data_IF_075786041228
#
_entry.id   IF_075786041228
#
_cell.length_a   1.000
_cell.length_b   1.000
_cell.length_c   1.000
_cell.angle_alpha   90.00
_cell.angle_beta   90.00
_cell.angle_gamma   90.00
#
_symmetry.space_group_name_H-M   'P 1'
#
loop_
_entity.id
_entity.type
_entity.pdbx_description
1 polymer ?
#
# COMPACT_ATOMS: atom_id res chain seq x y z
N UNK A 1 10.86 -16.13 2.73
CA UNK A 1 11.01 -16.48 4.51
C UNK A 1 11.47 -15.38 5.49
N UNK A 2 12.85 -15.73 5.00
CA UNK A 2 13.69 -15.31 6.21
C UNK A 2 13.76 -13.47 6.16
N UNK A 3 13.58 -12.96 4.86
CA UNK A 3 13.66 -11.42 4.38
C UNK A 3 12.56 -10.44 5.14
N UNK A 4 11.54 -11.61 5.27
CA UNK A 4 9.99 -10.79 5.81
C UNK A 4 9.65 -11.50 7.35
N UNK A 5 10.63 -12.07 7.98
CA UNK A 5 10.74 -12.66 9.46
C UNK A 5 9.11 -13.99 9.35
N UNK A 6 8.73 -14.62 7.83
CA UNK A 6 7.94 -15.53 8.20
C UNK A 6 7.99 -16.62 9.16
N UNK A 7 7.13 -16.82 10.00
CA UNK A 7 7.29 -18.12 10.71
C UNK A 7 5.69 -18.58 10.97
N UNK A 8 5.88 -19.59 10.18
CA UNK A 8 4.60 -20.41 10.29
C UNK A 8 4.10 -21.51 11.42
N UNK A 9 2.95 -21.50 11.62
CA UNK A 9 2.29 -22.58 12.63
C UNK A 9 2.93 -24.01 12.87
N UNK A 10 2.64 -24.52 11.73
CA UNK A 10 3.23 -26.09 11.02
C UNK A 10 3.57 -26.16 9.61
N UNK A 11 3.93 -27.32 9.50
CA UNK A 11 4.58 -27.50 7.86
C UNK A 11 3.30 -27.42 7.05
N UNK A 12 2.43 -27.86 7.07
CA UNK A 12 1.05 -27.84 6.34
C UNK A 12 0.53 -26.46 6.12
N UNK A 13 0.32 -25.39 7.20
CA UNK A 13 0.37 -23.68 7.13
C UNK A 13 1.39 -23.25 6.43
N UNK A 14 2.77 -24.26 6.32
CA UNK A 14 4.02 -23.69 5.74
C UNK A 14 3.37 -23.67 4.12
N UNK A 15 3.15 -25.21 3.89
CA UNK A 15 2.88 -25.72 2.39
C UNK A 15 1.91 -24.84 1.81
N UNK A 16 0.89 -24.52 2.53
CA UNK A 16 -0.43 -23.62 1.85
C UNK A 16 0.24 -22.44 1.64
N UNK A 17 0.95 -21.76 2.42
CA UNK A 17 1.63 -20.44 2.06
C UNK A 17 2.43 -20.37 0.81
N UNK A 18 3.31 -21.40 0.99
CA UNK A 18 4.29 -21.77 -0.46
C UNK A 18 3.29 -22.33 -1.87
N UNK A 19 2.37 -22.36 -1.72
CA UNK A 19 1.82 -22.93 -2.91
C UNK A 19 1.07 -21.37 -3.61
N UNK A 20 0.55 -20.36 -2.57
CA UNK A 20 0.05 -19.08 -2.28
C UNK A 20 1.47 -18.05 -2.97
N UNK A 21 2.09 -18.72 -2.67
CA UNK A 21 3.15 -17.72 -2.90
C UNK A 21 4.13 -17.85 -4.14
N UNK A 22 3.78 -18.79 -4.55
CA UNK A 22 3.92 -19.57 -6.30
C UNK A 22 3.26 -19.10 -7.15
N UNK A 23 1.69 -19.58 -6.92
CA UNK A 23 1.21 -18.48 -7.85
C UNK A 23 1.35 -17.09 -8.09
N UNK A 24 1.62 -16.03 -6.80
CA UNK A 24 1.76 -14.97 -6.74
C UNK A 24 2.81 -14.86 -7.85
N UNK A 25 3.83 -15.27 -7.62
CA UNK A 25 5.14 -15.74 -8.63
C UNK A 25 5.19 -15.48 -9.59
N UNK A 26 4.10 -16.67 -10.19
CA UNK A 26 3.98 -16.45 -11.43
C UNK A 26 3.32 -15.46 -12.31
N UNK A 27 2.42 -14.77 -11.39
CA UNK A 27 1.34 -13.77 -11.25
C UNK A 27 2.47 -12.40 -11.68
N UNK A 28 3.56 -12.58 -10.56
CA UNK A 28 4.48 -11.42 -11.38
C UNK A 28 5.21 -11.40 -12.81
N UNK A 29 5.67 -12.78 -12.79
CA UNK A 29 6.45 -12.82 -14.01
C UNK A 29 5.82 -12.86 -15.27
N UNK A 30 4.03 -12.99 -15.32
CA UNK A 30 3.40 -12.83 -16.25
C UNK A 30 3.26 -11.41 -16.59
N UNK A 31 2.71 -10.49 -15.24
CA UNK A 31 2.42 -9.02 -15.47
C UNK A 31 3.29 -8.55 -16.11
N UNK A 32 4.94 -8.81 -15.17
CA UNK A 32 6.29 -8.04 -16.08
C UNK A 32 6.94 -8.35 -17.21
N UNK A 33 6.38 -9.48 -18.07
CA UNK A 33 6.58 -9.87 -19.54
C UNK A 33 6.11 -8.73 -20.09
N UNK A 34 5.12 -8.44 -20.11
CA UNK A 34 4.01 -7.49 -20.44
C UNK A 34 4.94 -5.88 -20.59
N UNK A 35 4.54 -4.78 -21.28
CA UNK A 35 5.01 -3.99 -21.66
C UNK A 35 4.15 -2.70 -20.82
N UNK A 36 4.25 -2.66 -19.62
CA UNK A 36 3.74 -1.96 -18.52
C UNK A 36 4.54 -1.04 -17.94
N UNK A 37 3.99 0.14 -17.53
CA UNK A 37 4.83 1.40 -17.23
C UNK A 37 5.02 1.19 -15.29
N UNK A 38 4.81 0.00 -15.00
CA UNK A 38 5.16 -0.39 -13.80
C UNK A 38 5.88 -1.92 -13.55
N UNK A 39 6.05 -2.53 -12.96
CA UNK A 39 6.67 -3.60 -12.36
C UNK A 39 5.98 -3.80 -11.14
N UNK A 40 5.75 -5.69 -10.79
CA UNK A 40 5.62 -6.36 -9.64
C UNK A 40 6.80 -6.55 -9.16
N UNK A 41 6.94 -7.04 -7.93
CA UNK A 41 7.86 -7.65 -7.37
C UNK A 41 7.46 -8.33 -6.43
N UNK A 42 8.33 -9.67 -5.71
CA UNK A 42 8.20 -9.70 -4.34
C UNK A 42 8.34 -8.95 -2.99
N UNK A 43 7.40 -8.86 -2.25
CA UNK A 43 6.97 -7.71 -1.07
C UNK A 43 7.25 -8.56 0.05
N UNK A 44 6.48 -8.30 1.37
CA UNK A 44 5.94 -8.60 2.44
C UNK A 44 4.29 -9.35 2.16
N UNK A 45 3.96 -9.31 0.76
CA UNK A 45 2.38 -9.67 0.83
C UNK A 45 2.35 -10.70 -0.53
N UNK A 46 3.55 -11.41 -0.13
CA UNK A 46 3.92 -12.51 -2.04
C UNK A 46 2.93 -13.61 -1.12
N UNK A 47 3.14 -13.75 -0.14
CA UNK A 47 2.77 -15.41 0.39
C UNK A 47 0.97 -14.98 1.01
N UNK A 48 0.37 -14.46 0.80
CA UNK A 48 -1.05 -14.07 1.62
C UNK A 48 -2.05 -14.14 0.13
N UNK A 49 -3.28 -14.33 0.01
CA UNK A 49 -4.25 -14.41 -0.78
C UNK A 49 -4.46 -12.71 -1.28
N UNK A 50 -5.05 -12.54 -2.34
CA UNK A 50 -5.70 -11.26 -2.46
C UNK A 50 -6.90 -11.05 -1.18
N UNK A 51 -7.89 -11.99 -0.87
CA UNK A 51 -8.69 -12.24 0.08
C UNK A 51 -8.09 -11.50 1.65
N UNK A 52 -6.85 -12.60 1.69
CA UNK A 52 -6.30 -12.42 2.86
C UNK A 52 -5.75 -10.67 3.18
N UNK A 53 -5.34 -10.31 1.55
CA UNK A 53 -4.90 -8.94 2.22
C UNK A 53 -5.78 -8.24 2.18
N UNK A 54 -7.04 -7.90 1.47
CA UNK A 54 -8.26 -7.03 1.50
C UNK A 54 -8.81 -7.00 3.22
N UNK A 55 -8.97 -8.57 3.87
CA UNK A 55 -9.54 -8.67 5.03
C UNK A 55 -8.34 -8.22 5.82
N UNK A 56 -7.03 -7.76 5.91
CA UNK A 56 -5.95 -7.44 7.26
C UNK A 56 -5.50 -6.04 6.97
N UNK A 57 -5.37 -5.66 5.34
CA UNK A 57 -4.05 -4.16 5.28
C UNK A 57 -5.31 -3.61 4.47
N UNK A 58 -6.51 -3.85 4.38
CA UNK A 58 -7.82 -2.53 3.89
C UNK A 58 -8.85 -2.35 4.65
N UNK A 59 -8.81 -0.71 4.69
CA UNK A 59 -9.64 -0.76 5.45
C UNK A 59 -11.43 -0.95 5.63
N UNK A 60 -11.56 -1.65 6.83
CA UNK A 60 -12.74 -2.00 6.73
C UNK A 60 -14.27 -0.89 7.03
N UNK A 61 -13.80 -0.02 6.97
CA UNK A 61 -15.23 0.88 7.02
C UNK A 61 -14.83 2.90 7.16
N UNK A 62 -14.14 2.87 6.31
CA UNK A 62 -14.43 4.24 5.98
C UNK A 62 -16.00 4.60 5.42
N UNK A 63 -16.27 5.10 6.74
CA UNK A 63 -17.52 5.69 7.13
C UNK A 63 -16.88 7.41 6.95
N UNK A 64 -17.80 7.81 5.34
CA UNK A 64 -17.58 8.96 5.45
C UNK A 64 -18.46 9.79 6.79
N UNK A 65 -17.01 10.23 7.55
CA UNK A 65 -17.45 10.95 8.74
C UNK A 65 -18.19 12.16 7.75
N UNK A 66 -19.47 12.60 7.42
CA UNK A 66 -20.36 13.76 7.04
C UNK A 66 -19.60 15.06 7.89
N UNK A 67 -17.97 15.10 8.20
CA UNK A 67 -17.33 16.69 8.44
C UNK A 67 -18.57 17.58 8.65
N UNK A 68 -19.11 17.85 9.50
CA UNK A 68 -19.73 19.07 10.12
C UNK A 68 -18.39 20.18 9.51
N UNK A 69 -18.28 21.10 8.23
CA UNK A 69 -17.62 21.96 7.96
C UNK A 69 -17.91 23.00 8.94
N UNK A 70 -17.61 22.76 10.25
CA UNK A 70 -16.92 24.65 10.86
C UNK A 70 -16.26 24.87 9.80
N UNK A 71 -16.95 26.44 9.78
CA UNK A 71 -16.38 27.17 8.75
C UNK A 71 -15.38 28.29 9.29
N UNK A 72 -14.21 28.00 9.05
CA UNK A 72 -13.37 28.51 10.09
C UNK A 72 -12.74 28.87 8.23
N UNK A 73 -12.80 30.49 8.03
CA UNK A 73 -12.30 31.09 6.78
C UNK A 73 -11.19 31.41 6.74
N UNK A 74 -10.69 30.07 6.35
CA UNK A 74 -9.36 30.10 4.56
C UNK A 74 -9.84 28.54 4.28
N UNK A 75 -9.83 28.64 2.61
CA UNK A 75 -9.58 27.35 2.21
C UNK A 75 -8.14 27.79 0.93
N UNK A 76 -8.10 28.28 0.62
CA UNK A 76 -7.31 28.99 -0.36
C UNK A 76 -6.84 30.28 -0.25
N UNK A 77 -5.20 30.35 -0.89
CA UNK A 77 -5.59 32.00 -1.17
C UNK A 77 -5.52 32.05 -3.03
N UNK A 78 -5.94 33.47 -3.26
CA UNK A 78 -6.15 33.20 -4.98
C UNK A 78 -4.39 33.15 -5.21
N UNK A 79 -4.14 31.78 -6.19
CA UNK A 79 -3.32 31.15 -6.91
C UNK A 79 -3.32 31.74 -8.20
N UNK A 80 -2.08 32.24 -8.89
CA UNK A 80 -1.61 32.44 -10.20
C UNK A 80 -0.84 30.91 -10.31
N UNK A 81 -1.73 30.20 -12.12
CA UNK A 81 -0.84 28.84 -12.25
C UNK A 81 0.73 29.24 -12.23
N UNK A 82 0.66 30.13 -13.03
CA UNK A 82 1.76 30.49 -14.16
C UNK A 82 3.28 30.66 -12.05
N UNK A 83 2.60 30.69 -10.87
CA UNK A 83 3.70 30.59 -10.45
C UNK A 83 3.79 29.16 -9.45
N UNK A 84 2.98 28.08 -9.88
CA UNK A 84 3.18 26.86 -9.42
C UNK A 84 4.34 26.28 -10.13
N UNK A 85 5.43 25.77 -9.42
CA UNK A 85 6.10 24.44 -9.73
C UNK A 85 5.76 23.76 -10.61
N UNK A 86 6.82 22.97 -11.86
CA UNK A 86 6.61 21.95 -12.70
C UNK A 86 6.35 20.53 -11.79
N UNK A 87 7.33 20.41 -10.62
CA UNK A 87 7.18 19.15 -9.69
C UNK A 87 7.21 19.75 -8.11
N UNK A 88 6.45 18.52 -7.50
CA UNK A 88 6.48 19.35 -5.59
C UNK A 88 7.30 17.90 -5.35
N UNK A 89 7.77 17.84 -4.50
CA UNK A 89 8.57 17.05 -3.47
C UNK A 89 8.59 17.40 -1.96
N UNK A 90 7.52 17.17 -1.22
CA UNK A 90 7.58 17.49 -0.01
C UNK A 90 8.48 16.72 1.19
N UNK A 91 8.78 15.06 0.52
CA UNK A 91 10.05 15.01 1.37
C UNK A 91 11.04 15.64 1.29
N UNK A 92 11.48 16.47 0.29
CA UNK A 92 12.63 17.52 0.24
C UNK A 92 12.81 18.32 1.01
N UNK A 93 11.23 19.16 1.69
CA UNK A 93 11.13 20.42 2.46
C UNK A 93 11.48 19.48 3.66
N UNK A 94 11.61 18.35 4.26
CA UNK A 94 11.20 17.85 5.28
C UNK A 94 9.97 17.82 6.44
N UNK A 95 8.80 17.50 5.31
CA UNK A 95 7.24 17.93 5.28
C UNK A 95 6.81 16.72 6.00
N UNK A 96 7.19 15.69 5.36
CA UNK A 96 7.16 14.40 5.55
C UNK A 96 7.81 13.18 6.47
N UNK A 97 7.15 12.55 7.56
CA UNK A 97 7.87 11.76 8.63
C UNK A 97 8.39 10.15 8.15
N UNK A 98 8.81 9.35 8.42
CA UNK A 98 9.45 8.39 7.88
C UNK A 98 7.87 7.49 7.48
N UNK A 99 8.16 6.66 6.78
CA UNK A 99 7.47 5.19 6.52
C UNK A 99 7.33 4.74 7.73
N UNK A 100 5.37 4.45 7.95
CA UNK A 100 4.95 3.65 9.06
C UNK A 100 4.71 1.97 8.33
N UNK A 101 4.55 1.18 9.01
CA UNK A 101 3.80 0.08 8.74
C UNK A 101 2.42 0.01 10.16
N UNK A 102 1.03 0.12 9.29
CA UNK A 102 -0.18 0.00 10.26
C UNK A 102 -0.32 -1.41 10.30
N UNK A 103 0.46 -2.92 9.91
CA UNK A 103 0.19 -3.80 10.37
C UNK A 103 -1.08 -5.02 10.00
N UNK A 104 -1.98 -5.44 10.67
CA UNK A 104 -3.07 -5.89 10.55
C UNK A 104 -4.07 -5.45 10.56
N UNK A 105 -3.99 -3.98 10.58
CA UNK A 105 -5.16 -2.70 11.50
C UNK A 105 -5.79 -2.21 10.30
N UNK A 106 -7.23 -2.34 10.33
CA UNK A 106 -7.31 -1.61 9.00
C UNK A 106 -7.86 -0.57 10.02
N UNK A 107 -7.74 0.55 10.82
CA UNK A 107 -8.36 2.49 10.65
C UNK A 107 -8.54 2.85 9.77
#
# INVERSE_FOLDING_TARGET
>A
MAQYGRVYKDTTEKARRFEVFKGNVEFIETFNAQNHKFWLGVNQFADITNDEFKTTNTNKGFKANSMRVLSSGFRYENLSLDALPATMDWRAKGAVTPVKDQGQCGK
#
